data_IF_795286759081
#
_entry.id   IF_795286759081
#
_cell.length_a   1.000
_cell.length_b   1.000
_cell.length_c   1.000
_cell.angle_alpha   90.00
_cell.angle_beta   90.00
_cell.angle_gamma   90.00
#
_symmetry.space_group_name_H-M   'P 1'
#
loop_
_entity.id
_entity.type
_entity.pdbx_description
1 polymer ?
#
# COMPACT_ATOMS: atom_id res chain seq x y z
N UNK A 1 0.62 -15.15 25.95
CA UNK A 1 0.47 -14.06 25.14
C UNK A 1 1.04 -14.39 23.86
N UNK A 2 1.54 -15.43 23.02
CA UNK A 2 1.74 -15.50 22.12
C UNK A 2 0.56 -15.55 21.27
N UNK A 3 -0.63 -16.48 21.41
CA UNK A 3 -1.98 -16.14 21.31
C UNK A 3 -2.39 -15.00 20.34
N UNK A 4 -2.59 -14.31 21.18
CA UNK A 4 -3.29 -12.71 21.11
C UNK A 4 -2.62 -12.14 19.56
N UNK A 5 -0.96 -11.98 19.75
CA UNK A 5 0.01 -11.75 18.71
C UNK A 5 0.01 -12.37 17.38
N UNK A 6 -0.55 -13.80 17.48
CA UNK A 6 -0.79 -14.19 16.28
C UNK A 6 -2.08 -13.83 15.75
N UNK A 7 -3.10 -13.41 16.58
CA UNK A 7 -4.45 -13.43 16.42
C UNK A 7 -4.46 -11.67 15.96
N UNK A 8 -3.78 -11.02 16.40
CA UNK A 8 -3.71 -9.36 16.05
C UNK A 8 -2.99 -9.97 14.64
N UNK A 9 -1.65 -10.44 14.24
CA UNK A 9 -1.10 -10.56 13.08
C UNK A 9 -2.13 -11.32 11.71
N UNK A 10 -2.83 -12.34 12.01
CA UNK A 10 -3.34 -12.59 11.26
C UNK A 10 -4.69 -11.62 10.83
N UNK A 11 -5.03 -10.90 11.43
CA UNK A 11 -6.65 -9.79 11.75
C UNK A 11 -6.11 -8.41 10.25
N UNK A 12 -4.50 -8.13 10.89
CA UNK A 12 -3.93 -7.18 9.61
C UNK A 12 -3.45 -7.33 8.26
N UNK A 13 -3.13 -9.37 8.66
CA UNK A 13 -3.03 -9.90 7.29
C UNK A 13 -3.99 -9.95 6.50
N UNK A 14 -5.35 -10.23 6.96
CA UNK A 14 -6.78 -10.60 6.41
C UNK A 14 -7.37 -9.16 5.53
N UNK A 15 -6.63 -7.83 6.03
CA UNK A 15 -6.79 -6.70 4.76
C UNK A 15 -6.48 -6.51 3.82
N UNK A 16 -6.80 -6.64 2.60
CA UNK A 16 -6.01 -6.80 1.41
C UNK A 16 -6.76 -5.99 0.64
N UNK A 17 -5.83 -5.01 0.80
CA UNK A 17 -5.40 -3.18 0.03
C UNK A 17 -5.49 -3.40 -1.83
N UNK A 18 -5.47 -4.23 -2.53
CA UNK A 18 -4.88 -4.30 -3.72
C UNK A 18 -5.37 -5.55 -4.31
N UNK A 19 -6.06 -5.20 -5.41
CA UNK A 19 -6.54 -6.96 -6.15
C UNK A 19 -6.04 -6.35 -7.31
N UNK A 20 -5.92 -7.64 -8.51
CA UNK A 20 -6.05 -7.82 -9.84
C UNK A 20 -7.59 -7.06 -10.56
N UNK A 21 -7.33 -6.39 -11.04
CA UNK A 21 -8.64 -6.22 -11.98
C UNK A 21 -8.40 -5.71 -13.39
N UNK A 22 -9.49 -5.52 -14.32
CA UNK A 22 -9.48 -5.50 -15.47
C UNK A 22 -8.24 -4.62 -16.45
N UNK A 23 -7.76 -3.56 -15.37
CA UNK A 23 -6.95 -2.57 -15.97
C UNK A 23 -5.36 -2.76 -15.04
N UNK A 24 -5.41 -3.87 -14.60
CA UNK A 24 -4.21 -4.82 -14.17
C UNK A 24 -4.17 -4.01 -12.47
N UNK A 25 -3.17 -3.82 -11.53
CA UNK A 25 -3.31 -3.64 -10.06
C UNK A 25 -4.32 -2.71 -9.78
N UNK A 26 -5.26 -3.11 -9.05
CA UNK A 26 -6.04 -1.84 -8.59
C UNK A 26 -6.38 -1.74 -7.07
N UNK A 27 -6.66 -0.47 -6.36
CA UNK A 27 -7.21 -0.54 -4.82
C UNK A 27 -8.62 -1.34 -4.28
N UNK A 28 -8.61 -1.69 -3.55
CA UNK A 28 -9.32 -3.32 -3.01
C UNK A 28 -10.49 -2.36 -2.68
N UNK A 29 -10.59 -1.16 -2.18
CA UNK A 29 -11.80 -0.54 -1.03
C UNK A 29 -10.96 1.04 -1.28
N UNK A 30 -11.15 2.02 -0.13
CA UNK A 30 -10.51 3.29 -0.17
C UNK A 30 -9.63 3.56 0.40
N UNK A 31 -8.65 2.33 1.53
CA UNK A 31 -7.72 2.66 2.12
C UNK A 31 -6.74 1.50 1.56
N UNK A 32 -5.40 1.85 1.13
CA UNK A 32 -4.06 1.52 1.25
C UNK A 32 -3.39 1.81 2.27
N UNK A 33 -2.42 0.30 2.75
CA UNK A 33 -1.46 0.55 3.48
C UNK A 33 -0.03 -0.44 2.80
N UNK A 34 0.92 0.40 3.20
CA UNK A 34 2.16 -0.37 2.37
C UNK A 34 3.14 0.15 3.07
N UNK A 35 4.83 0.31 2.13
CA UNK A 35 5.87 0.55 2.78
C UNK A 35 6.12 1.70 2.05
N UNK A 36 6.59 2.46 1.79
CA UNK A 36 7.69 3.41 0.99
C UNK A 36 9.06 3.03 0.85
N UNK A 37 9.77 2.53 -0.65
CA UNK A 37 10.85 1.82 -0.54
C UNK A 37 11.52 2.92 -1.81
N UNK A 38 12.45 2.77 -1.46
CA UNK A 38 13.61 2.97 -2.84
C UNK A 38 12.85 2.03 -4.00
N UNK A 39 13.23 2.67 -5.22
CA UNK A 39 12.85 2.40 -6.62
C UNK A 39 14.05 1.42 -7.14
N UNK A 40 15.41 1.81 -6.83
CA UNK A 40 16.22 1.29 -7.12
C UNK A 40 17.05 1.83 -8.34
N UNK A 41 16.52 2.97 -8.42
CA UNK A 41 17.28 4.14 -9.77
C UNK A 41 17.48 5.28 -9.26
N UNK A 42 19.24 5.68 -9.03
CA UNK A 42 19.81 7.04 -8.53
C UNK A 42 19.25 7.96 -9.54
N UNK A 43 18.91 7.83 -10.51
CA UNK A 43 18.24 8.54 -11.83
C UNK A 43 16.89 9.19 -11.42
N UNK A 44 16.31 8.09 -11.07
CA UNK A 44 14.46 8.42 -10.28
C UNK A 44 14.64 9.08 -9.60
N UNK A 45 13.73 10.19 -9.08
CA UNK A 45 13.38 11.18 -8.00
C UNK A 45 12.49 10.54 -7.35
N UNK A 46 11.74 9.52 -8.23
CA UNK A 46 10.00 8.77 -7.20
C UNK A 46 10.88 7.30 -6.04
N UNK A 47 9.63 7.40 -5.57
CA UNK A 47 9.92 6.03 -4.41
C UNK A 47 9.15 4.85 -5.45
N UNK A 48 8.81 3.73 -4.66
CA UNK A 48 8.06 2.67 -4.99
C UNK A 48 7.19 2.35 -3.83
N UNK A 49 6.28 1.77 -4.10
CA UNK A 49 5.66 1.26 -2.62
C UNK A 49 5.48 -0.36 -2.36
N UNK A 50 5.69 -0.82 -1.53
CA UNK A 50 5.39 -2.19 -1.28
C UNK A 50 3.70 -2.33 0.08
N UNK A 51 2.55 -2.60 -1.35
CA UNK A 51 1.44 -3.00 -0.68
C UNK A 51 0.90 -4.28 -0.72
N UNK A 52 0.45 -5.07 0.30
CA UNK A 52 0.59 -6.71 0.17
C UNK A 52 1.19 -7.26 -0.13
N UNK A 53 2.47 -7.01 -0.16
CA UNK A 53 4.07 -7.64 -0.26
C UNK A 53 4.32 -7.88 -1.89
N UNK A 54 3.52 -6.78 -2.42
CA UNK A 54 3.42 -6.68 -3.83
C UNK A 54 4.34 -4.81 -4.15
N UNK A 55 5.56 -5.35 -4.98
CA UNK A 55 5.94 -3.48 -5.09
C UNK A 55 4.97 -3.05 -6.48
N UNK A 56 4.86 -1.52 -6.41
CA UNK A 56 4.35 -1.13 -6.69
C UNK A 56 4.76 0.13 -7.29
N UNK A 57 5.25 0.73 -8.88
CA UNK A 57 6.01 1.67 -8.87
C UNK A 57 4.68 2.75 -8.57
N UNK A 58 5.48 3.93 -8.91
CA UNK A 58 5.32 5.42 -8.42
C UNK A 58 3.55 5.50 -9.47
N UNK A 59 4.19 5.70 -10.65
CA UNK A 59 3.48 5.87 -11.60
C UNK A 59 1.71 4.91 -12.08
N UNK A 60 2.25 3.78 -11.38
CA UNK A 60 0.79 2.86 -11.41
C UNK A 60 0.46 2.72 -10.07
N UNK A 61 1.08 3.38 -8.64
CA UNK A 61 -0.01 3.80 -7.68
C UNK A 61 -1.15 4.82 -8.47
N UNK A 62 0.02 6.00 -8.39
CA UNK A 62 -1.01 7.25 -9.66
C UNK A 62 -2.35 6.78 -10.37
N UNK A 63 -1.75 5.80 -11.41
CA UNK A 63 -3.37 5.11 -11.97
C UNK A 63 -3.91 4.60 -11.22
N UNK A 64 -3.80 3.87 -10.23
CA UNK A 64 -4.66 2.82 -9.63
C UNK A 64 -5.68 4.03 -8.36
N UNK A 65 -4.45 5.44 -8.70
CA UNK A 65 -5.49 6.47 -7.64
C UNK A 65 -6.60 6.93 -8.64
N UNK A 66 -6.80 7.02 -9.90
CA UNK A 66 -7.96 7.27 -11.09
C UNK A 66 -9.20 7.12 -10.81
N UNK A 67 -9.39 6.08 -10.15
CA UNK A 67 -10.59 5.24 -9.58
C UNK A 67 -11.67 6.33 -8.65
N UNK A 68 -10.95 7.61 -7.56
CA UNK A 68 -11.06 8.28 -6.98
C UNK A 68 -11.08 9.55 -7.21
N UNK A 69 -10.97 9.59 -8.06
CA UNK A 69 -11.64 11.56 -9.14
C UNK A 69 -12.54 12.14 -8.48
N UNK A 70 -12.14 13.26 -7.71
CA UNK A 70 -12.65 14.27 -7.04
C UNK A 70 -12.96 14.37 -5.46
N UNK A 71 -12.30 12.57 -4.84
CA UNK A 71 -12.73 12.33 -4.10
C UNK A 71 -11.27 13.53 -3.19
N UNK A 72 -11.70 13.61 -1.80
CA UNK A 72 -10.70 13.84 -0.59
C UNK A 72 -9.34 12.59 -0.20
N UNK A 73 -7.76 13.22 0.10
CA UNK A 73 -7.18 12.05 0.52
C UNK A 73 -6.51 12.27 1.56
N UNK A 74 -5.96 11.72 2.46
CA UNK A 74 -4.70 12.14 3.23
C UNK A 74 -3.75 11.15 3.51
N UNK A 75 -2.57 11.40 3.44
CA UNK A 75 -1.34 10.79 3.91
C UNK A 75 -0.87 10.62 5.00
N UNK A 76 -1.12 9.55 5.69
CA UNK A 76 0.21 9.42 6.60
C UNK A 76 1.14 8.71 6.91
N UNK A 77 2.06 9.41 7.17
CA UNK A 77 3.71 8.68 6.77
C UNK A 77 3.72 8.34 8.55
N UNK A 78 4.59 7.03 9.00
CA UNK A 78 4.82 6.91 10.46
C UNK A 78 6.03 6.10 10.51
N UNK A 79 6.87 6.34 11.26
CA UNK A 79 8.27 5.45 11.69
C UNK A 79 7.73 3.73 11.32
N UNK A 80 8.99 3.62 10.79
CA UNK A 80 9.00 1.47 10.44
C UNK A 80 8.39 1.08 11.71
N UNK A 81 9.21 1.90 12.84
CA UNK A 81 8.60 1.29 14.50
C UNK A 81 7.24 1.04 14.89
N UNK A 82 6.74 2.47 14.10
CA UNK A 82 5.05 2.32 14.96
C UNK A 82 4.15 1.49 14.23
N UNK A 83 2.98 0.91 15.59
CA UNK A 83 2.15 0.40 14.69
C UNK A 83 1.30 0.76 13.62
N UNK A 84 0.99 0.33 12.70
CA UNK A 84 -0.16 0.60 11.59
C UNK A 84 -1.82 -0.40 11.40
#
# INVERSE_FOLDING_TARGET
MLGKLIEKMRRLLAVVHVRDGDLGLQIAEETVRGRIEWDGDDDSRMPCVVIDGRRVEWGELGRMLMTFEGWQFKLEVRDPSDEI
#
